data_IF_513614531486
#
_entry.id   IF_513614531486
#
_cell.length_a   1.000
_cell.length_b   1.000
_cell.length_c   1.000
_cell.angle_alpha   90.00
_cell.angle_beta   90.00
_cell.angle_gamma   90.00
#
_symmetry.space_group_name_H-M   'P 1'
#
loop_
_entity.id
_entity.type
_entity.pdbx_description
1 polymer ?
#
# COMPACT_ATOMS: atom_id res chain seq x y z
N UNK A 1 -14.17 25.79 36.90
CA UNK A 1 -14.17 24.51 37.31
C UNK A 1 -14.55 23.88 35.95
N UNK A 2 -15.55 23.77 35.17
CA UNK A 2 -15.83 22.90 34.20
C UNK A 2 -14.68 23.21 32.80
N UNK A 3 -14.42 24.50 32.51
CA UNK A 3 -13.30 25.13 31.54
C UNK A 3 -12.16 24.11 31.86
N UNK A 4 -11.37 24.32 33.09
CA UNK A 4 -10.11 23.82 33.30
C UNK A 4 -9.97 22.20 33.68
N UNK A 5 -11.41 21.32 33.77
CA UNK A 5 -11.46 20.34 33.81
C UNK A 5 -11.02 19.69 32.67
N UNK A 6 -12.00 20.34 31.24
CA UNK A 6 -11.83 19.89 29.93
C UNK A 6 -10.34 20.24 29.63
N UNK A 7 -9.76 21.11 29.70
CA UNK A 7 -7.90 21.36 29.49
C UNK A 7 -7.41 20.57 29.68
N UNK A 8 -7.21 19.90 31.11
CA UNK A 8 -6.85 18.98 31.29
C UNK A 8 -7.15 17.17 30.80
N UNK A 9 -8.22 17.54 30.27
CA UNK A 9 -8.56 16.20 29.77
C UNK A 9 -8.04 15.69 28.36
N UNK A 10 -7.90 17.26 27.47
CA UNK A 10 -7.53 17.05 26.25
C UNK A 10 -5.71 16.90 26.26
N UNK A 11 -5.39 17.77 27.13
CA UNK A 11 -4.14 17.36 27.58
C UNK A 11 -3.19 16.29 27.75
N UNK A 12 -3.93 15.15 28.18
CA UNK A 12 -3.74 14.03 28.31
C UNK A 12 -3.68 13.27 27.21
N UNK A 13 -4.08 13.15 26.96
CA UNK A 13 -4.40 12.66 25.12
C UNK A 13 -3.10 12.54 24.11
N UNK A 14 -3.27 11.10 23.86
CA UNK A 14 -1.70 10.83 23.13
C UNK A 14 -2.06 11.38 21.33
N UNK A 15 -2.91 11.76 21.68
CA UNK A 15 -3.45 12.49 20.02
C UNK A 15 -3.12 13.92 20.17
N UNK A 16 -2.91 15.03 19.07
CA UNK A 16 -3.19 16.04 18.76
C UNK A 16 -4.30 16.64 18.87
N UNK A 17 -5.03 17.95 19.17
CA UNK A 17 -6.01 18.13 19.13
C UNK A 17 -6.09 19.59 18.54
N UNK A 18 -6.45 20.09 17.09
CA UNK A 18 -6.73 21.78 16.79
C UNK A 18 -8.00 21.83 16.32
N UNK A 19 -8.70 22.94 16.88
CA UNK A 19 -9.69 24.03 16.55
C UNK A 19 -9.72 25.20 15.36
N UNK A 20 -10.70 25.17 14.26
CA UNK A 20 -10.54 27.02 13.54
C UNK A 20 -11.74 27.53 13.70
N UNK A 21 -11.85 28.36 13.94
CA UNK A 21 -12.93 28.86 13.05
C UNK A 21 -13.58 28.86 11.89
N UNK A 22 -14.55 29.81 11.59
CA UNK A 22 -15.26 29.62 10.19
C UNK A 22 -13.86 30.44 9.19
N UNK A 23 -13.13 31.50 9.58
CA UNK A 23 -12.25 32.05 9.15
C UNK A 23 -10.97 31.52 8.79
N UNK A 24 -10.51 30.05 9.25
CA UNK A 24 -9.49 29.19 9.38
C UNK A 24 -8.57 29.32 10.19
N UNK A 25 -8.74 30.44 11.55
CA UNK A 25 -8.17 30.74 12.80
C UNK A 25 -8.31 29.50 13.58
N UNK A 26 -7.19 29.61 14.09
CA UNK A 26 -7.10 28.84 15.05
C UNK A 26 -7.65 29.40 16.32
N UNK A 27 -8.70 28.64 16.90
CA UNK A 27 -8.92 28.43 18.38
C UNK A 27 -8.90 27.62 19.69
N UNK A 28 -8.38 26.59 19.31
CA UNK A 28 -8.26 25.52 20.24
C UNK A 28 -6.64 24.57 20.29
N UNK A 29 -5.85 24.59 20.58
CA UNK A 29 -5.01 23.61 20.55
C UNK A 29 -4.53 23.02 21.61
N UNK A 30 -4.08 21.36 21.81
CA UNK A 30 -3.77 20.92 23.09
C UNK A 30 -2.59 20.84 23.11
N UNK A 31 -1.67 20.03 24.42
CA UNK A 31 -0.37 19.78 24.43
C UNK A 31 0.62 19.13 23.32
N UNK A 32 -0.05 18.03 23.20
CA UNK A 32 0.14 16.96 21.64
C UNK A 32 0.22 17.58 20.56
N UNK A 33 -0.76 18.59 20.30
CA UNK A 33 -0.91 19.38 19.23
C UNK A 33 0.31 19.95 18.55
N UNK A 34 0.48 20.41 20.00
CA UNK A 34 1.96 21.94 19.97
C UNK A 34 3.10 21.27 19.48
N UNK A 35 2.88 19.82 20.11
CA UNK A 35 4.33 19.45 20.17
C UNK A 35 4.62 18.46 18.96
N UNK A 36 3.65 17.47 18.02
CA UNK A 36 3.47 17.39 16.80
C UNK A 36 3.51 18.45 15.73
N UNK A 37 2.75 19.46 16.08
CA UNK A 37 3.09 20.36 15.31
C UNK A 37 4.34 21.61 15.21
N UNK A 38 4.85 21.29 16.00
CA UNK A 38 5.99 22.07 16.20
C UNK A 38 5.84 23.68 16.91
N UNK A 39 4.69 24.03 17.17
CA UNK A 39 4.54 25.34 17.05
C UNK A 39 3.94 25.48 19.20
N UNK A 40 3.53 26.95 19.71
CA UNK A 40 3.27 27.17 20.74
C UNK A 40 2.04 27.79 20.74
N UNK A 41 0.92 27.53 21.43
CA UNK A 41 -0.24 27.45 21.96
C UNK A 41 -0.81 28.84 21.43
N UNK A 42 0.17 30.01 22.64
CA UNK A 42 0.88 31.54 22.43
C UNK A 42 0.72 32.11 20.86
N UNK A 43 1.45 31.16 20.27
CA UNK A 43 1.69 31.45 18.67
C UNK A 43 0.75 30.91 17.87
N UNK A 44 -0.06 30.39 18.12
CA UNK A 44 -1.17 29.68 17.48
C UNK A 44 -2.13 30.44 17.48
N UNK A 45 -2.79 30.79 18.35
CA UNK A 45 -4.26 31.05 18.49
C UNK A 45 -4.52 32.41 17.88
N UNK A 46 -5.70 32.37 17.49
CA UNK A 46 -5.99 33.70 16.64
C UNK A 46 -5.28 33.66 15.30
N UNK A 47 -4.30 32.90 14.84
CA UNK A 47 -3.91 33.12 13.89
C UNK A 47 -4.11 31.93 12.43
N UNK A 48 -4.01 32.21 10.90
CA UNK A 48 -4.75 31.71 10.26
C UNK A 48 -3.67 30.66 10.04
N UNK A 49 -4.40 29.66 9.71
CA UNK A 49 -3.90 28.28 9.37
C UNK A 49 -3.27 28.05 8.18
N UNK A 50 -3.32 29.17 7.05
CA UNK A 50 -2.67 29.43 5.97
C UNK A 50 -1.72 29.98 6.46
N UNK A 51 -1.56 30.94 7.38
CA UNK A 51 0.08 31.87 7.51
C UNK A 51 0.39 31.01 8.41
N UNK A 52 -0.07 30.43 9.46
CA UNK A 52 0.96 29.44 10.14
C UNK A 52 1.84 28.31 9.19
N UNK A 53 0.90 27.89 8.18
CA UNK A 53 1.80 26.86 7.66
C UNK A 53 1.23 27.28 5.97
N UNK A 54 2.30 28.46 5.51
CA UNK A 54 2.23 28.82 4.23
C UNK A 54 2.84 27.70 3.20
N UNK A 55 3.78 27.17 3.67
CA UNK A 55 4.28 26.17 2.58
C UNK A 55 3.51 24.99 3.06
N UNK A 56 2.62 24.18 3.31
CA UNK A 56 1.82 23.87 3.50
C UNK A 56 0.75 22.72 2.12
N UNK A 57 1.14 22.09 1.91
CA UNK A 57 0.54 21.48 0.68
C UNK A 57 -1.10 21.15 0.45
N UNK A 58 -1.91 21.49 -0.48
CA UNK A 58 -3.11 21.76 -0.62
C UNK A 58 -3.70 20.08 0.02
N UNK A 59 -3.31 19.19 -0.18
CA UNK A 59 -3.69 17.81 0.34
C UNK A 59 -3.22 17.51 1.60
N UNK A 60 -3.11 17.95 2.35
CA UNK A 60 -2.37 17.89 4.03
C UNK A 60 -3.82 19.22 4.53
N UNK A 61 -4.03 19.99 3.96
CA UNK A 61 -5.06 20.91 4.59
C UNK A 61 -6.60 20.68 4.91
N UNK A 62 -6.71 19.04 5.96
CA UNK A 62 -7.74 18.92 6.15
C UNK A 62 -9.08 19.21 6.46
N UNK A 63 -8.48 20.35 8.09
CA UNK A 63 -9.49 20.92 8.71
C UNK A 63 -9.92 22.04 7.92
N UNK A 64 -9.19 22.69 7.03
CA UNK A 64 -9.38 23.49 6.16
C UNK A 64 -10.81 23.31 5.06
N UNK A 65 -10.44 22.43 4.49
CA UNK A 65 -11.27 21.05 3.23
C UNK A 65 -12.55 20.76 4.21
N UNK A 66 -12.60 20.72 5.59
CA UNK A 66 -14.25 20.46 5.85
C UNK A 66 -15.03 21.52 6.57
N UNK A 67 -14.31 22.36 6.37
CA UNK A 67 -15.13 24.18 6.18
C UNK A 67 -15.97 23.86 5.12
N UNK A 68 -14.51 24.33 4.22
CA UNK A 68 -15.13 24.52 3.10
C UNK A 68 -16.39 23.20 2.54
N UNK A 69 -15.92 22.28 2.33
CA UNK A 69 -16.76 21.13 1.73
C UNK A 69 -17.82 20.70 2.38
N UNK A 70 -18.13 20.96 3.80
CA UNK A 70 -18.78 20.58 4.92
C UNK A 70 -18.90 18.67 5.03
N UNK A 71 -17.65 18.26 4.52
CA UNK A 71 -17.29 16.81 4.57
C UNK A 71 -16.59 16.42 5.76
N UNK A 72 -16.62 15.67 6.60
CA UNK A 72 -16.22 14.96 7.55
C UNK A 72 -15.02 14.38 7.06
N UNK A 73 -13.37 14.18 7.26
CA UNK A 73 -12.53 12.88 7.10
C UNK A 73 -12.23 12.38 7.64
N UNK A 74 -11.81 10.87 7.67
CA UNK A 74 -11.24 9.87 8.49
C UNK A 74 -9.87 9.15 7.99
N UNK A 75 -8.65 9.93 8.09
CA UNK A 75 -7.87 8.99 7.38
C UNK A 75 -6.77 8.13 8.00
N UNK A 76 -6.47 7.29 7.82
CA UNK A 76 -5.64 6.45 8.54
C UNK A 76 -4.73 6.63 9.00
N UNK A 77 -3.54 6.95 8.02
CA UNK A 77 -2.08 7.19 7.67
C UNK A 77 -1.99 8.36 6.46
N UNK A 78 -1.89 9.43 7.11
CA UNK A 78 -1.65 10.65 5.99
C UNK A 78 -0.01 10.79 5.73
N UNK A 79 0.66 10.93 4.86
CA UNK A 79 1.93 11.12 4.65
C UNK A 79 2.16 12.56 4.97
N UNK A 80 3.04 13.59 5.87
CA UNK A 80 3.23 14.64 6.26
C UNK A 80 4.56 14.72 5.86
N UNK A 81 5.21 15.06 4.83
CA UNK A 81 6.42 15.01 4.13
C UNK A 81 6.42 16.27 3.43
N UNK A 82 7.07 17.18 4.29
CA UNK A 82 6.93 18.53 3.95
C UNK A 82 7.54 19.87 4.69
N UNK A 83 8.38 20.55 4.03
CA UNK A 83 9.25 21.46 5.05
C UNK A 83 10.37 20.43 6.54
N UNK A 84 9.86 20.49 7.26
CA UNK A 84 10.20 20.07 8.75
C UNK A 84 9.67 18.68 9.09
N UNK A 85 8.66 18.36 8.80
CA UNK A 85 8.06 17.12 9.19
C UNK A 85 8.47 16.03 7.76
N UNK A 86 8.38 15.21 8.75
CA UNK A 86 8.87 13.88 8.33
C UNK A 86 7.70 12.59 9.38
N UNK A 87 6.67 12.08 8.67
CA UNK A 87 5.99 11.53 9.34
C UNK A 87 4.14 10.95 9.43
N UNK A 88 3.70 10.01 9.95
CA UNK A 88 2.55 9.75 9.03
C UNK A 88 1.74 10.14 10.01
N UNK A 89 0.50 10.77 10.12
CA UNK A 89 -0.62 11.14 11.23
C UNK A 89 -1.90 10.20 10.52
N UNK A 90 -2.15 9.63 11.36
CA UNK A 90 -3.90 9.78 11.32
C UNK A 90 -4.70 10.81 11.59
N UNK A 91 -5.57 11.12 10.91
CA UNK A 91 -6.41 12.56 10.12
C UNK A 91 -8.14 11.76 10.71
N UNK A 92 -8.53 12.76 11.38
CA UNK A 92 -9.96 12.88 11.64
C UNK A 92 -10.53 14.47 11.87
N UNK A 93 -10.94 14.69 10.76
CA UNK A 93 -11.90 16.20 11.18
C UNK A 93 -13.18 16.10 11.81
N UNK A 94 -14.05 17.31 12.47
CA UNK A 94 -15.51 17.05 12.85
C UNK A 94 -15.74 18.76 12.67
N UNK A 95 -16.91 18.62 12.26
CA UNK A 95 -17.80 19.86 12.03
C UNK A 95 -18.09 20.40 13.28
N UNK A 96 -17.49 22.06 14.30
CA UNK A 96 -18.16 22.24 15.53
C UNK A 96 -19.22 23.14 14.73
N UNK A 97 -20.17 22.82 15.44
CA UNK A 97 -21.69 23.96 15.71
C UNK A 97 -22.23 24.70 16.77
N UNK A 98 -22.68 25.56 16.50
CA UNK A 98 -23.61 26.06 17.97
C UNK A 98 -24.51 26.24 17.33
N UNK A 99 -25.87 26.03 17.96
CA UNK A 99 -27.08 26.05 17.83
C UNK A 99 -27.47 25.54 16.09
N UNK A 100 -26.96 24.53 15.81
CA UNK A 100 -27.27 24.13 14.64
C UNK A 100 -26.33 24.69 13.27
N UNK A 101 -25.81 25.89 13.70
CA UNK A 101 -24.99 26.30 12.64
C UNK A 101 -23.56 26.07 12.66
N UNK A 102 -22.84 26.14 11.68
CA UNK A 102 -21.26 25.59 11.57
C UNK A 102 -20.45 26.89 12.01
N UNK A 103 -20.04 26.86 13.42
CA UNK A 103 -19.29 27.73 14.15
C UNK A 103 -17.52 27.67 13.42
N UNK A 104 -16.96 26.31 13.16
CA UNK A 104 -15.62 26.11 12.66
C UNK A 104 -15.27 24.38 12.76
N UNK A 105 -14.76 23.93 12.87
CA UNK A 105 -14.07 22.46 12.66
C UNK A 105 -12.93 22.23 13.40
N UNK A 106 -12.54 21.08 14.07
CA UNK A 106 -11.84 20.74 14.76
C UNK A 106 -11.04 18.95 13.51
N UNK A 107 -9.64 19.08 13.94
CA UNK A 107 -9.07 18.07 13.64
C UNK A 107 -8.41 16.83 15.04
N UNK A 108 -8.17 16.30 14.76
CA UNK A 108 -7.65 15.02 15.88
C UNK A 108 -6.62 14.60 14.94
N UNK A 109 -5.50 14.77 15.25
CA UNK A 109 -4.06 13.34 14.57
C UNK A 109 -3.66 13.29 15.36
N UNK A 110 -2.67 11.99 15.39
CA UNK A 110 -2.25 11.18 16.27
C UNK A 110 -0.77 10.49 14.84
N UNK A 111 0.64 10.72 15.66
CA UNK A 111 1.85 10.22 14.66
C UNK A 111 1.77 8.63 15.03
N UNK A 112 1.28 7.99 13.51
CA UNK A 112 1.33 6.38 13.29
C UNK A 112 2.27 6.41 12.79
N UNK A 113 3.34 6.89 12.35
CA UNK A 113 4.55 6.73 11.70
C UNK A 113 5.21 5.13 11.82
N UNK A 114 5.47 5.06 13.37
CA UNK A 114 6.06 3.71 14.07
C UNK A 114 5.49 2.45 13.75
N UNK A 115 3.67 2.79 13.54
CA UNK A 115 2.76 1.99 13.27
C UNK A 115 3.16 1.25 11.65
N UNK A 116 2.66 2.32 10.93
CA UNK A 116 2.97 2.34 9.61
C UNK A 116 4.37 2.12 9.12
N UNK A 117 5.25 2.33 9.35
CA UNK A 117 6.42 1.39 8.72
C UNK A 117 6.71 -0.24 9.19
N UNK A 118 6.39 -0.25 10.54
CA UNK A 118 6.04 -1.47 10.82
C UNK A 118 5.39 -2.24 9.86
N UNK A 119 4.09 -2.04 10.06
CA UNK A 119 3.04 -2.86 8.81
C UNK A 119 4.22 -3.23 7.56
N UNK A 120 4.74 -2.10 7.11
CA UNK A 120 5.19 -1.71 5.66
C UNK A 120 6.20 -2.54 5.47
N UNK A 121 7.03 -2.73 6.81
CA UNK A 121 8.10 -3.82 6.82
C UNK A 121 7.56 -5.05 6.69
N UNK A 122 6.66 -5.76 7.39
CA UNK A 122 5.73 -6.72 7.55
C UNK A 122 5.40 -7.60 5.97
N UNK A 123 4.81 -5.96 5.42
CA UNK A 123 4.41 -6.60 3.87
C UNK A 123 5.78 -6.62 2.63
N UNK A 124 6.48 -5.69 2.97
CA UNK A 124 8.06 -5.88 2.48
C UNK A 124 8.28 -7.42 2.71
N UNK A 125 8.52 -8.10 3.95
CA UNK A 125 8.78 -9.39 4.07
C UNK A 125 7.76 -10.28 3.35
N UNK A 126 6.81 -10.04 3.70
CA UNK A 126 6.00 -10.79 2.50
C UNK A 126 5.87 -11.08 1.54
N UNK A 127 6.44 -9.78 0.31
CA UNK A 127 6.97 -9.64 -0.92
C UNK A 127 8.00 -10.60 -1.05
N UNK A 128 9.39 -10.27 -0.31
CA UNK A 128 10.49 -11.06 -0.43
C UNK A 128 9.92 -12.84 -0.38
N UNK A 129 8.65 -12.98 0.53
CA UNK A 129 8.75 -14.37 0.86
C UNK A 129 8.06 -15.08 -0.35
N UNK A 130 6.84 -14.02 -1.25
CA UNK A 130 6.66 -14.56 -2.61
C UNK A 130 7.49 -15.28 -3.69
N UNK A 131 8.59 -14.38 -3.62
CA UNK A 131 9.27 -14.35 -4.92
C UNK A 131 10.67 -15.63 -4.47
N UNK A 132 10.17 -16.65 -4.42
CA UNK A 132 11.00 -18.02 -4.26
C UNK A 132 11.35 -18.65 -5.83
N UNK A 133 12.36 -18.57 -6.33
CA UNK A 133 12.80 -19.54 -7.46
C UNK A 133 13.42 -20.24 -7.38
N UNK A 134 13.70 -21.09 -7.36
CA UNK A 134 14.26 -22.94 -7.11
C UNK A 134 15.06 -23.12 -8.01
N UNK A 135 16.12 -23.04 -8.45
CA UNK A 135 16.97 -23.34 -9.52
C UNK A 135 17.58 -25.14 -9.34
N UNK A 136 16.62 -25.41 -10.58
CA UNK A 136 16.89 -27.10 -10.72
C UNK A 136 18.34 -27.17 -11.43
N UNK A 137 18.20 -29.18 -12.50
CA UNK A 137 19.27 -28.86 -13.02
C UNK A 137 18.65 -28.13 -14.85
N UNK A 138 20.31 -28.34 -15.60
CA UNK A 138 20.22 -28.10 -16.61
C UNK A 138 19.55 -26.76 -17.13
N UNK A 139 20.07 -25.75 -16.41
CA UNK A 139 19.95 -24.25 -16.94
C UNK A 139 18.39 -23.89 -16.55
N UNK A 140 17.41 -24.75 -15.63
CA UNK A 140 16.17 -25.11 -15.36
C UNK A 140 15.58 -24.34 -13.90
N UNK A 141 14.85 -23.50 -14.04
CA UNK A 141 14.22 -23.27 -12.52
C UNK A 141 12.72 -23.36 -12.20
N UNK A 142 12.12 -23.67 -11.23
CA UNK A 142 10.85 -23.70 -10.77
C UNK A 142 10.31 -22.55 -9.74
N UNK A 143 9.57 -21.75 -10.22
CA UNK A 143 8.85 -20.84 -9.36
C UNK A 143 7.40 -21.03 -9.35
N UNK A 144 7.51 -21.39 -7.77
CA UNK A 144 6.00 -21.85 -7.25
C UNK A 144 4.88 -20.81 -6.85
N UNK A 145 3.92 -20.45 -7.44
CA UNK A 145 3.00 -19.58 -7.54
C UNK A 145 2.53 -19.39 -5.82
N UNK A 146 2.55 -18.72 -5.06
CA UNK A 146 2.15 -18.64 -3.44
C UNK A 146 0.66 -17.59 -3.85
N UNK A 147 0.11 -18.25 -2.43
CA UNK A 147 -1.23 -18.22 -2.71
C UNK A 147 -1.45 -15.98 -2.29
N UNK A 148 -0.64 -15.43 -1.15
CA UNK A 148 -0.30 -14.38 -0.95
C UNK A 148 -0.32 -13.89 -2.33
N UNK A 149 0.34 -14.14 -2.92
CA UNK A 149 0.51 -13.37 -4.51
C UNK A 149 -1.17 -12.32 -4.90
N UNK A 150 -2.01 -13.08 -4.11
CA UNK A 150 -3.01 -11.46 -4.46
C UNK A 150 -3.45 -11.07 -3.59
N UNK A 151 -2.14 -10.75 -2.62
CA UNK A 151 -2.56 -9.87 -1.34
C UNK A 151 -1.64 -8.99 -1.12
N UNK A 152 -0.53 -8.99 -2.27
CA UNK A 152 0.61 -7.74 -2.26
C UNK A 152 0.79 -7.06 -3.28
N UNK A 153 1.60 -6.15 -3.75
CA UNK A 153 1.28 -5.31 -4.83
C UNK A 153 2.38 -6.06 -6.03
N UNK A 154 2.13 -6.63 -6.62
CA UNK A 154 2.56 -7.55 -7.51
C UNK A 154 3.74 -6.88 -8.36
N UNK A 155 3.40 -5.32 -8.71
CA UNK A 155 4.49 -5.04 -9.52
C UNK A 155 5.89 -4.73 -8.57
N UNK A 156 6.46 -4.95 -7.59
CA UNK A 156 7.55 -4.92 -6.96
C UNK A 156 7.70 -6.33 -6.63
N UNK A 157 7.26 -7.27 -6.90
CA UNK A 157 6.93 -8.87 -7.11
C UNK A 157 8.13 -9.07 -8.39
N UNK A 158 6.94 -8.61 -9.52
CA UNK A 158 7.35 -8.69 -10.84
C UNK A 158 8.98 -8.20 -11.12
N UNK A 159 8.96 -7.24 -10.68
CA UNK A 159 10.79 -6.52 -10.77
C UNK A 159 11.77 -7.43 -9.94
N UNK A 160 11.24 -7.90 -9.09
CA UNK A 160 12.11 -8.62 -8.36
C UNK A 160 12.42 -10.32 -9.05
N UNK A 161 10.86 -10.75 -8.95
CA UNK A 161 11.03 -11.83 -10.25
C UNK A 161 12.38 -11.77 -11.65
N UNK A 162 12.30 -10.64 -11.72
CA UNK A 162 12.72 -10.52 -13.26
C UNK A 162 14.16 -10.43 -13.16
N UNK A 163 14.81 -9.48 -12.02
CA UNK A 163 15.79 -8.90 -11.99
C UNK A 163 16.60 -10.88 -11.48
N UNK A 164 16.39 -11.49 -10.41
CA UNK A 164 16.56 -12.85 -9.89
C UNK A 164 16.52 -13.82 -11.02
N UNK A 165 15.94 -13.74 -11.93
CA UNK A 165 16.06 -14.44 -13.32
C UNK A 165 16.98 -13.84 -14.27
N UNK A 166 17.12 -12.82 -14.29
CA UNK A 166 18.02 -12.01 -15.27
C UNK A 166 19.93 -12.32 -14.78
N UNK A 167 19.73 -12.61 -13.23
CA UNK A 167 20.84 -12.86 -12.68
C UNK A 167 21.31 -14.60 -12.41
N UNK A 168 20.04 -15.62 -12.85
CA UNK A 168 20.03 -16.86 -12.70
C UNK A 168 20.43 -17.04 -13.86
N UNK A 169 21.38 -18.15 -14.45
CA UNK A 169 21.62 -18.26 -16.08
C UNK A 169 21.17 -19.21 -16.61
N UNK A 170 19.98 -19.40 -16.35
CA UNK A 170 18.34 -20.54 -17.35
C UNK A 170 18.38 -20.11 -18.35
N UNK A 171 17.87 -21.11 -18.73
CA UNK A 171 16.83 -20.86 -20.50
C UNK A 171 15.71 -21.34 -20.24
N UNK A 172 15.22 -22.18 -19.15
CA UNK A 172 14.09 -22.45 -19.25
C UNK A 172 12.94 -22.26 -17.37
N UNK A 173 12.29 -21.89 -17.30
CA UNK A 173 11.19 -22.04 -16.27
C UNK A 173 9.91 -22.18 -16.04
N UNK A 174 9.66 -22.85 -14.87
CA UNK A 174 8.72 -23.80 -14.97
C UNK A 174 7.69 -22.89 -13.86
N UNK A 175 6.46 -22.58 -14.28
CA UNK A 175 5.45 -21.47 -13.07
C UNK A 175 4.72 -22.85 -12.68
N UNK A 176 4.37 -22.85 -11.60
CA UNK A 176 3.88 -23.95 -10.67
C UNK A 176 2.71 -23.23 -10.24
N UNK A 177 1.17 -23.70 -10.62
CA UNK A 177 -0.01 -23.27 -10.05
C UNK A 177 -0.63 -24.31 -8.97
N UNK A 178 -0.02 -25.73 -8.21
CA UNK A 178 -0.60 -26.49 -8.06
C UNK A 178 -0.94 -26.03 -6.29
N UNK A 179 -0.64 -24.41 -5.80
CA UNK A 179 -1.39 -24.22 -4.57
C UNK A 179 -2.27 -23.03 -4.63
N UNK A 180 -2.41 -22.99 -6.08
CA UNK A 180 -3.21 -22.03 -6.01
C UNK A 180 -4.85 -22.38 -6.23
N UNK A 181 -5.56 -21.59 -5.56
CA UNK A 181 -7.21 -22.17 -6.21
C UNK A 181 -7.96 -20.65 -6.85
N UNK A 182 -7.58 -20.02 -6.01
CA UNK A 182 -8.78 -18.81 -7.16
C UNK A 182 -7.50 -18.13 -7.41
N UNK A 183 -7.45 -17.57 -8.47
CA UNK A 183 -7.08 -16.13 -9.32
C UNK A 183 -8.23 -15.59 -9.87
N UNK A 184 -8.12 -13.73 -9.64
CA UNK A 184 -8.93 -12.76 -10.17
C UNK A 184 -8.65 -12.89 -11.84
N UNK A 185 -9.07 -11.61 -12.14
CA UNK A 185 -8.99 -11.38 -13.82
C UNK A 185 -7.33 -10.39 -13.43
N UNK A 186 -7.69 -9.65 -12.48
CA UNK A 186 -6.39 -8.61 -12.65
C UNK A 186 -4.70 -9.30 -12.49
N UNK A 187 -5.05 -10.21 -11.44
CA UNK A 187 -3.33 -10.99 -11.23
C UNK A 187 -3.20 -11.91 -12.83
N UNK A 188 -4.83 -12.34 -13.14
CA UNK A 188 -4.48 -12.93 -14.17
C UNK A 188 -3.50 -12.34 -15.28
N UNK A 189 -4.01 -10.84 -15.55
CA UNK A 189 -3.41 -9.89 -16.52
C UNK A 189 -1.74 -9.65 -15.81
N UNK A 190 -1.16 -9.33 -14.86
CA UNK A 190 -0.48 -9.48 -14.14
C UNK A 190 0.84 -10.25 -13.96
N UNK A 191 0.26 -11.72 -14.28
CA UNK A 191 1.28 -13.12 -14.44
C UNK A 191 0.95 -13.55 -15.95
N UNK A 192 0.46 -12.64 -16.59
CA UNK A 192 0.66 -12.55 -18.19
C UNK A 192 1.88 -11.29 -19.09
N UNK A 193 1.28 -10.69 -17.98
CA UNK A 193 2.70 -9.70 -18.21
C UNK A 193 4.13 -10.19 -17.83
N UNK A 194 4.23 -10.84 -16.70
CA UNK A 194 5.04 -10.90 -15.92
C UNK A 194 5.45 -12.23 -16.92
N UNK A 195 4.91 -13.65 -17.27
CA UNK A 195 5.39 -14.31 -18.17
C UNK A 195 5.64 -13.98 -19.89
N UNK A 196 5.38 -12.86 -19.81
CA UNK A 196 5.66 -11.79 -21.46
C UNK A 196 7.01 -11.97 -20.87
N UNK A 197 7.33 -10.93 -19.98
CA UNK A 197 8.63 -10.62 -19.92
C UNK A 197 10.02 -11.22 -19.55
N UNK A 198 9.31 -12.08 -19.05
CA UNK A 198 10.43 -13.57 -18.81
C UNK A 198 10.79 -14.12 -20.62
N UNK A 199 9.51 -14.00 -21.57
CA UNK A 199 10.01 -14.74 -22.34
C UNK A 199 10.24 -14.11 -23.16
N UNK A 200 10.34 -12.58 -23.18
CA UNK A 200 11.56 -11.48 -24.02
C UNK A 200 12.75 -11.31 -23.63
N UNK A 201 13.36 -11.90 -22.48
CA UNK A 201 14.32 -12.39 -21.89
C UNK A 201 15.05 -13.43 -22.47
N UNK A 202 14.19 -14.23 -23.34
CA UNK A 202 15.05 -15.71 -23.84
C UNK A 202 14.87 -16.48 -23.21
N UNK A 203 13.77 -17.02 -21.93
CA UNK A 203 13.53 -17.87 -20.75
C UNK A 203 12.61 -18.62 -21.11
N UNK A 204 12.60 -19.82 -21.65
CA UNK A 204 11.14 -20.84 -21.87
C UNK A 204 10.37 -20.68 -20.88
N UNK A 205 9.38 -20.16 -21.05
CA UNK A 205 8.05 -20.25 -19.56
C UNK A 205 7.31 -21.57 -19.66
N UNK A 206 7.24 -22.74 -18.97
CA UNK A 206 6.55 -24.04 -19.15
C UNK A 206 5.64 -23.76 -17.48
N UNK A 207 4.29 -24.43 -17.61
CA UNK A 207 3.02 -24.32 -16.63
C UNK A 207 2.96 -25.43 -16.22
N UNK A 208 2.83 -25.76 -14.57
CA UNK A 208 2.15 -27.04 -14.18
C UNK A 208 1.05 -26.89 -13.39
N UNK A 209 0.53 -27.95 -12.59
CA UNK A 209 -0.32 -27.61 -11.54
C UNK A 209 -1.64 -26.93 -12.09
N UNK A 210 -2.10 -26.41 -13.39
CA UNK A 210 -3.22 -25.90 -13.34
C UNK A 210 -4.71 -26.99 -13.60
N UNK A 211 -4.83 -25.96 -12.28
CA UNK A 211 -6.59 -26.67 -11.83
C UNK A 211 -7.63 -26.88 -13.22
N UNK A 212 -8.47 -27.53 -13.74
CA UNK A 212 -9.74 -27.03 -14.32
C UNK A 212 -10.36 -25.58 -14.31
N UNK A 213 -10.33 -25.35 -12.98
CA UNK A 213 -11.10 -24.16 -13.22
C UNK A 213 -10.46 -22.53 -13.28
N UNK A 214 -9.23 -23.01 -12.58
CA UNK A 214 -8.32 -22.09 -13.12
C UNK A 214 -7.97 -21.27 -14.63
N UNK A 215 -7.80 -23.23 -15.29
CA UNK A 215 -7.99 -22.56 -16.92
C UNK A 215 -9.10 -22.19 -17.42
N UNK A 216 -10.50 -22.42 -16.99
CA UNK A 216 -11.32 -21.50 -17.00
C UNK A 216 -11.86 -19.84 -16.95
N UNK A 217 -10.85 -19.79 -15.62
CA UNK A 217 -10.88 -18.61 -15.42
C UNK A 217 -9.75 -17.58 -16.24
N UNK A 218 -8.82 -18.23 -17.36
CA UNK A 218 -7.36 -18.17 -17.81
C UNK A 218 -8.54 -17.40 -19.16
N UNK A 219 -9.25 -18.20 -19.34
CA UNK A 219 -9.88 -18.03 -21.21
C UNK A 219 -11.08 -17.49 -21.01
N UNK A 220 -11.90 -17.34 -19.80
CA UNK A 220 -12.69 -16.06 -19.47
C UNK A 220 -11.95 -14.55 -19.41
N UNK A 221 -10.89 -14.86 -19.27
CA UNK A 221 -10.22 -13.44 -18.86
C UNK A 221 -9.76 -12.40 -20.31
N UNK A 222 -10.20 -13.43 -21.34
CA UNK A 222 -9.48 -12.73 -22.86
C UNK A 222 -8.21 -12.44 -23.02
N UNK A 223 -7.45 -12.60 -22.18
CA UNK A 223 -6.31 -12.46 -22.07
C UNK A 223 -5.39 -13.56 -23.26
N UNK A 224 -4.61 -12.91 -24.44
CA UNK A 224 -4.52 -13.44 -25.31
C UNK A 224 -2.99 -14.52 -25.48
N UNK A 225 -3.43 -15.67 -25.99
CA UNK A 225 -3.11 -17.26 -25.77
C UNK A 225 -1.29 -16.96 -25.85
N UNK A 226 -0.85 -16.64 -25.22
CA UNK A 226 0.77 -16.83 -25.15
C UNK A 226 0.74 -18.53 -26.08
N UNK A 227 2.36 -18.87 -26.32
CA UNK A 227 2.84 -20.00 -26.90
C UNK A 227 3.48 -21.06 -25.75
N UNK A 228 2.51 -21.20 -24.55
CA UNK A 228 2.81 -21.85 -23.38
C UNK A 228 2.34 -23.18 -23.33
N UNK A 229 3.47 -24.29 -22.81
CA UNK A 229 2.74 -25.29 -22.66
C UNK A 229 2.58 -25.74 -21.02
N UNK A 230 1.34 -26.31 -21.02
CA UNK A 230 1.11 -26.57 -19.50
C UNK A 230 1.10 -27.94 -19.72
N UNK A 231 1.35 -28.74 -18.06
CA UNK A 231 1.43 -29.88 -17.73
C UNK A 231 0.36 -29.91 -16.56
N UNK A 232 0.25 -31.40 -15.93
CA UNK A 232 -0.57 -31.86 -15.27
C UNK A 232 -0.05 -31.81 -13.92
N UNK A 233 1.17 -31.85 -14.16
CA UNK A 233 2.06 -32.09 -12.84
C UNK A 233 3.71 -31.38 -13.43
N UNK A 234 3.98 -31.00 -12.03
CA UNK A 234 5.68 -30.49 -11.96
C UNK A 234 6.41 -32.15 -12.80
N UNK A 235 6.39 -32.96 -12.33
CA UNK A 235 6.99 -34.18 -12.81
C UNK A 235 7.57 -34.03 -14.63
N UNK A 236 5.52 -34.01 -15.21
CA UNK A 236 5.73 -33.80 -16.47
C UNK A 236 6.14 -32.66 -17.24
N UNK A 237 6.44 -31.56 -16.77
CA UNK A 237 7.04 -30.51 -17.28
C UNK A 237 8.27 -30.68 -16.99
N UNK A 238 9.38 -31.61 -16.00
CA UNK A 238 10.27 -31.65 -15.95
C UNK A 238 10.78 -32.68 -16.64
N UNK A 239 10.26 -33.98 -17.36
CA UNK A 239 10.63 -34.88 -18.30
C UNK A 239 10.19 -34.16 -19.59
N UNK A 240 9.47 -33.58 -19.95
CA UNK A 240 9.34 -32.41 -21.31
C UNK A 240 10.90 -31.70 -21.22
N UNK A 241 11.09 -31.21 -20.69
CA UNK A 241 12.18 -30.08 -20.54
C UNK A 241 13.36 -30.95 -20.54
N UNK A 242 13.58 -32.01 -20.04
CA UNK A 242 14.86 -33.30 -20.21
C UNK A 242 14.95 -33.50 -21.52
N UNK A 243 13.70 -33.75 -22.23
CA UNK A 243 13.95 -34.14 -23.80
C UNK A 243 14.27 -33.01 -24.38
N UNK A 244 14.43 -32.10 -24.76
CA UNK A 244 14.75 -31.18 -25.15
C UNK A 244 16.58 -30.78 -25.39
N UNK A 245 16.98 -31.18 -24.02
CA UNK A 245 18.72 -30.80 -23.89
C UNK A 245 19.17 -32.00 -24.18
N UNK A 246 18.91 -33.17 -24.47
CA UNK A 246 19.13 -34.32 -25.68
C UNK A 246 19.18 -34.27 -27.14
#
# INVERSE_FOLDING_TARGET
MKTLMSEQVLDRLSIGVLAIDNQCRVTEINTQGEELLQLTKENALGKSMFELFSDAPEEVRHVERTIETQKETNIAAMPYHWGKYDMYLSIKTKLLRDQGEIVGAMVEFGDVTGFYEEQRRLINQMEDMCVNIIPLYDKTALFPLQPVLTEVDFSHVLDEILNKLAEMDIDSLIIDFSTIFHIDHVLFDKLNKLIQSITLMGVQVVVSGMKPALAKGWVGSNIPSLKMLFFSSLNDALKYLEKEVE
#
